data_IF_499688600917
#
_entry.id   IF_499688600917
#
_cell.length_a   1.000
_cell.length_b   1.000
_cell.length_c   1.000
_cell.angle_alpha   90.00
_cell.angle_beta   90.00
_cell.angle_gamma   90.00
#
_symmetry.space_group_name_H-M   'P 1'
#
loop_
_entity.id
_entity.type
_entity.pdbx_description
1 polymer ?
#
# COMPACT_ATOMS: atom_id res chain seq x y z
N UNK A 1 4.55 14.80 -7.54
CA UNK A 1 3.21 14.09 -6.39
C UNK A 1 2.09 14.68 -6.62
N UNK A 2 2.04 16.21 -6.02
CA UNK A 2 0.75 16.76 -5.78
C UNK A 2 0.01 16.93 -7.01
N UNK A 3 0.27 17.25 -7.92
CA UNK A 3 -0.31 17.54 -9.39
C UNK A 3 -0.80 16.28 -10.14
N UNK A 4 -0.19 14.76 -9.60
CA UNK A 4 -0.48 13.55 -10.00
C UNK A 4 -1.71 13.37 -9.30
N UNK A 5 -1.81 13.15 -7.75
CA UNK A 5 -2.60 12.95 -7.15
C UNK A 5 -4.13 13.52 -6.86
N UNK A 6 -4.10 14.88 -7.70
CA UNK A 6 -4.60 15.81 -8.21
C UNK A 6 -5.88 14.92 -9.26
N UNK A 7 -5.08 14.97 -10.15
CA UNK A 7 -4.91 14.52 -12.12
C UNK A 7 -5.78 12.92 -11.61
N UNK A 8 -5.45 12.05 -10.15
CA UNK A 8 -5.46 10.93 -10.63
C UNK A 8 -7.32 10.75 -9.65
N UNK A 9 -7.18 11.34 -8.46
CA UNK A 9 -8.74 11.74 -8.10
C UNK A 9 -9.64 11.89 -8.65
N UNK A 10 -9.57 13.05 -9.24
CA UNK A 10 -10.53 13.42 -10.59
C UNK A 10 -11.08 12.40 -11.29
N UNK A 11 -10.03 11.36 -12.17
CA UNK A 11 -10.03 10.78 -12.96
C UNK A 11 -10.82 9.55 -12.58
N UNK A 12 -10.28 8.84 -10.57
CA UNK A 12 -11.36 8.13 -10.05
C UNK A 12 -12.18 8.64 -9.49
N UNK A 13 -12.99 9.49 -9.27
CA UNK A 13 -14.06 10.37 -8.98
C UNK A 13 -14.93 10.12 -10.06
N UNK A 14 -14.34 10.96 -11.40
CA UNK A 14 -15.52 10.18 -12.73
C UNK A 14 -15.89 9.13 -12.83
N UNK A 15 -15.28 8.34 -12.82
CA UNK A 15 -15.46 6.82 -13.14
C UNK A 15 -16.73 6.25 -11.88
N UNK A 16 -15.89 6.41 -10.82
CA UNK A 16 -16.71 6.13 -9.98
C UNK A 16 -18.44 6.64 -9.80
N UNK A 17 -18.50 8.14 -9.97
CA UNK A 17 -19.56 8.53 -10.27
C UNK A 17 -20.41 8.37 -11.42
N UNK A 18 -20.00 8.01 -12.82
CA UNK A 18 -20.75 7.00 -13.30
C UNK A 18 -21.14 5.49 -13.48
N UNK A 19 -20.00 4.71 -12.86
CA UNK A 19 -20.11 3.84 -12.10
C UNK A 19 -21.79 3.67 -11.54
N UNK A 20 -21.36 4.89 -10.24
CA UNK A 20 -22.70 4.72 -9.62
C UNK A 20 -24.29 5.14 -9.98
N UNK A 21 -23.98 5.82 -11.31
CA UNK A 21 -25.37 6.66 -11.75
C UNK A 21 -26.09 5.39 -12.30
N UNK A 22 -25.00 4.12 -13.14
CA UNK A 22 -26.16 3.05 -13.46
C UNK A 22 -26.18 1.82 -12.95
N UNK A 23 -25.57 2.06 -11.12
CA UNK A 23 -26.50 1.45 -10.45
C UNK A 23 -27.59 1.59 -9.39
N UNK A 24 -27.34 3.00 -9.68
CA UNK A 24 -28.84 3.86 -8.85
C UNK A 24 -28.87 3.90 -7.40
N UNK A 25 -28.37 2.73 -6.81
CA UNK A 25 -28.30 2.14 -4.76
C UNK A 25 -27.17 2.29 -4.70
N UNK A 26 -26.64 2.85 -3.77
CA UNK A 26 -25.57 2.89 -3.36
C UNK A 26 -24.94 1.70 -2.46
N UNK A 27 -26.07 0.43 -2.11
CA UNK A 27 -25.76 -0.61 -1.07
C UNK A 27 -24.83 -1.43 -0.98
N UNK A 28 -24.34 -1.49 -2.19
CA UNK A 28 -23.15 -2.08 -2.29
C UNK A 28 -21.82 -1.55 -1.77
N UNK A 29 -21.61 -0.71 -0.94
CA UNK A 29 -20.64 0.05 -0.37
C UNK A 29 -20.70 -0.06 0.89
N UNK A 30 -22.01 -0.39 1.35
CA UNK A 30 -21.68 -0.95 3.04
C UNK A 30 -20.49 -2.12 3.28
N UNK A 31 -20.28 -2.44 2.20
CA UNK A 31 -19.50 -4.29 2.53
C UNK A 31 -18.24 -3.31 2.19
N UNK A 32 -17.74 -1.95 2.08
CA UNK A 32 -16.58 -1.32 2.25
C UNK A 32 -16.01 -1.02 3.86
N UNK A 33 -15.75 -2.12 4.86
CA UNK A 33 -15.48 -2.11 6.55
C UNK A 33 -14.44 -2.72 6.41
N UNK A 34 -14.11 -2.69 7.54
CA UNK A 34 -12.53 -3.42 8.04
C UNK A 34 -12.78 -3.70 9.32
N UNK A 35 -13.57 -3.72 10.11
CA UNK A 35 -14.12 -4.35 11.22
C UNK A 35 -14.44 -5.93 11.30
N UNK A 36 -14.54 -6.61 12.60
CA UNK A 36 -14.90 -7.97 12.76
C UNK A 36 -14.05 -9.02 11.82
N UNK A 37 -13.18 -8.47 11.01
CA UNK A 37 -12.19 -9.39 10.24
C UNK A 37 -12.43 -9.33 8.54
N UNK A 38 -14.25 -8.11 8.74
CA UNK A 38 -13.79 -7.88 7.12
C UNK A 38 -12.73 -7.66 6.29
N UNK A 39 -12.51 -8.09 5.11
CA UNK A 39 -11.67 -7.16 4.28
C UNK A 39 -12.60 -7.11 3.21
N UNK A 40 -12.60 -5.69 2.40
CA UNK A 40 -13.88 -5.42 1.28
C UNK A 40 -13.63 -6.49 -0.37
N UNK A 41 -14.53 -6.56 -0.58
CA UNK A 41 -14.06 -6.76 -1.92
C UNK A 41 -13.49 -6.30 -2.86
N UNK A 42 -12.20 -6.58 -2.89
CA UNK A 42 -11.29 -5.38 -4.31
C UNK A 42 -11.26 -5.98 -5.39
N UNK A 43 -12.35 -7.34 -5.83
CA UNK A 43 -12.46 -7.83 -7.45
C UNK A 43 -13.64 -7.03 -7.53
N UNK A 44 -14.09 -5.97 -6.77
CA UNK A 44 -14.89 -5.08 -7.61
C UNK A 44 -15.24 -3.91 -7.60
N UNK A 45 -14.95 -3.60 -9.04
CA UNK A 45 -14.66 -2.19 -9.23
C UNK A 45 -14.73 -0.81 -8.36
N UNK A 46 -16.18 -0.64 -8.21
CA UNK A 46 -17.11 0.65 -7.66
C UNK A 46 -15.89 0.59 -6.17
N UNK A 47 -15.53 -0.89 -5.51
CA UNK A 47 -15.26 -1.12 -4.26
C UNK A 47 -13.50 -0.56 -4.02
N UNK A 48 -12.61 -0.67 -5.46
CA UNK A 48 -11.63 -0.16 -5.55
C UNK A 48 -11.50 1.25 -5.62
N UNK A 49 -12.31 1.92 -6.54
CA UNK A 49 -12.63 3.42 -6.55
C UNK A 49 -12.84 4.21 -5.31
N UNK A 50 -13.78 3.34 -4.78
CA UNK A 50 -13.84 3.95 -3.37
C UNK A 50 -12.68 3.90 -2.47
N UNK A 51 -12.24 3.41 -2.38
CA UNK A 51 -10.79 2.71 -1.77
C UNK A 51 -9.76 3.25 -1.83
N UNK A 52 -9.82 3.77 -3.05
CA UNK A 52 -8.66 4.69 -3.65
C UNK A 52 -9.11 6.37 -3.66
N UNK A 53 -10.19 7.02 -3.74
CA UNK A 53 -10.84 8.40 -3.26
C UNK A 53 -10.33 8.51 -2.02
N UNK A 54 -10.72 7.53 -0.97
CA UNK A 54 -10.32 7.27 0.48
C UNK A 54 -8.83 7.36 1.26
N UNK A 55 -7.87 6.79 0.47
CA UNK A 55 -6.75 6.09 0.76
C UNK A 55 -5.38 6.53 0.15
N UNK A 56 -5.75 7.36 -1.24
CA UNK A 56 -4.38 7.26 -2.65
C UNK A 56 -3.74 8.41 -1.81
N UNK A 57 -4.43 9.44 -1.46
CA UNK A 57 -3.34 10.85 -1.49
C UNK A 57 -2.26 10.08 -0.48
N UNK A 58 -2.96 9.50 0.98
CA UNK A 58 -1.89 9.63 1.56
C UNK A 58 -1.17 8.39 1.79
N UNK A 59 -1.96 6.86 1.36
CA UNK A 59 -0.97 6.18 1.00
C UNK A 59 0.98 6.45 0.34
N UNK A 60 0.32 6.95 -1.13
CA UNK A 60 1.00 7.41 -2.22
C UNK A 60 2.04 8.31 -0.82
N UNK A 61 1.51 9.44 0.03
CA UNK A 61 2.68 10.11 0.86
C UNK A 61 3.30 9.28 1.57
N UNK A 62 2.71 8.04 2.45
CA UNK A 62 3.60 7.02 3.23
C UNK A 62 4.43 6.31 2.69
N UNK A 63 4.41 5.81 1.50
CA UNK A 63 5.04 4.93 0.89
C UNK A 63 6.27 5.98 -0.07
N UNK A 64 6.36 7.24 -0.32
CA UNK A 64 6.98 8.11 -0.82
C UNK A 64 7.87 8.94 0.45
N UNK A 65 7.47 8.53 1.87
CA UNK A 65 7.83 9.37 2.97
C UNK A 65 9.24 7.52 2.79
N UNK A 66 8.50 6.41 3.02
CA UNK A 66 9.50 5.05 3.08
C UNK A 66 10.09 5.15 2.44
N UNK A 67 10.24 5.13 0.84
CA UNK A 67 11.20 5.15 -0.32
C UNK A 67 12.01 6.14 0.09
N UNK A 68 11.33 7.47 0.75
CA UNK A 68 12.92 8.51 0.42
C UNK A 68 13.90 8.12 1.95
N UNK A 69 13.55 7.74 2.65
CA UNK A 69 14.14 7.27 3.75
C UNK A 69 15.10 5.96 3.61
N UNK A 70 14.74 4.95 2.46
CA UNK A 70 15.49 3.72 2.19
C UNK A 70 16.32 4.53 1.03
N UNK A 71 16.61 5.40 0.37
CA UNK A 71 17.35 6.32 -0.73
C UNK A 71 18.31 7.05 0.09
N UNK A 72 17.59 7.93 1.63
CA UNK A 72 18.69 8.21 2.40
C UNK A 72 19.18 6.80 3.38
N UNK A 73 19.02 5.65 3.25
CA UNK A 73 19.99 4.85 4.00
C UNK A 73 21.25 4.53 3.10
N UNK A 74 21.49 4.87 1.60
CA UNK A 74 22.08 4.56 0.72
C UNK A 74 22.81 3.90 0.79
N UNK A 75 22.04 1.91 1.21
CA UNK A 75 22.26 0.41 1.61
C UNK A 75 22.29 -0.60 0.25
N UNK A 76 21.73 0.45 -0.77
CA UNK A 76 21.62 -0.49 -2.09
C UNK A 76 22.20 0.51 -3.83
N UNK A 77 22.57 -0.10 -4.36
CA UNK A 77 23.35 0.33 -5.80
C UNK A 77 21.99 0.22 -6.75
N UNK A 78 21.30 0.09 -6.84
CA UNK A 78 19.82 0.06 -7.38
C UNK A 78 18.85 -0.40 -6.69
N UNK A 79 17.26 -0.21 -7.51
CA UNK A 79 16.04 -0.12 -6.61
C UNK A 79 15.42 -1.43 -7.45
N UNK A 80 15.05 -2.65 -7.17
CA UNK A 80 14.25 -3.82 -7.81
C UNK A 80 13.26 -4.20 -6.65
N UNK A 81 12.26 -3.95 -6.86
CA UNK A 81 10.86 -4.44 -5.78
C UNK A 81 10.44 -5.31 -6.34
N UNK A 82 10.05 -6.36 -5.62
CA UNK A 82 8.87 -7.22 -5.51
C UNK A 82 7.92 -6.79 -4.64
N UNK A 83 6.57 -6.18 -4.86
CA UNK A 83 5.30 -5.39 -4.21
C UNK A 83 4.53 -6.86 -4.09
N UNK A 84 4.31 -7.48 -2.84
CA UNK A 84 3.22 -8.44 -2.20
C UNK A 84 1.96 -7.84 -1.85
N UNK A 85 1.03 -8.00 -2.39
CA UNK A 85 -0.44 -7.59 -2.40
C UNK A 85 -0.32 -5.66 -3.00
N UNK A 86 0.39 -5.76 -4.00
CA UNK A 86 0.80 -4.43 -4.62
C UNK A 86 -0.57 -3.03 -4.49
N UNK A 87 -2.07 -4.27 -4.28
CA UNK A 87 -3.40 -3.00 -4.73
C UNK A 87 -2.67 -2.80 -6.29
N UNK A 88 -3.16 -1.56 -6.77
CA UNK A 88 -3.01 -0.34 -7.86
C UNK A 88 -1.50 -0.46 -8.05
N UNK A 89 -1.01 -0.58 -7.04
CA UNK A 89 0.95 -0.29 -7.38
C UNK A 89 1.36 1.52 -6.48
N UNK A 90 -0.11 1.56 -5.73
CA UNK A 90 0.41 3.29 -4.63
C UNK A 90 1.79 2.88 -4.40
N UNK A 91 2.33 1.57 -4.03
CA UNK A 91 3.82 2.07 -3.11
C UNK A 91 4.79 2.11 -4.54
N UNK A 92 4.51 1.83 -6.02
CA UNK A 92 5.60 2.19 -7.41
C UNK A 92 5.57 3.27 -7.11
N UNK A 93 4.03 4.33 -7.02
CA UNK A 93 3.81 5.92 -7.50
C UNK A 93 5.33 6.29 -6.23
N UNK A 94 4.90 5.94 -4.92
CA UNK A 94 5.65 6.69 -3.93
C UNK A 94 7.25 6.04 -4.27
N UNK A 95 7.53 4.79 -4.35
CA UNK A 95 8.74 5.27 -4.99
C UNK A 95 9.03 6.11 -6.40
N UNK A 96 8.84 6.09 -7.38
CA UNK A 96 9.11 6.76 -8.63
C UNK A 96 8.88 8.56 -8.00
N UNK A 97 7.99 8.91 -6.88
CA UNK A 97 8.56 10.18 -6.58
C UNK A 97 9.54 10.26 -5.82
N UNK A 98 10.10 9.31 -4.84
CA UNK A 98 10.97 9.47 -3.95
C UNK A 98 12.56 9.46 -4.59
N UNK A 99 12.49 9.02 -5.87
CA UNK A 99 13.77 8.96 -6.91
C UNK A 99 13.86 10.20 -7.35
N UNK A 100 12.20 10.66 -7.72
CA UNK A 100 12.47 12.42 -8.99
C UNK A 100 13.19 12.86 -7.54
N UNK A 101 12.72 13.34 -6.46
CA UNK A 101 13.31 13.78 -5.71
C UNK A 101 14.66 13.83 -4.92
N UNK A 102 14.99 12.84 -4.88
CA UNK A 102 16.39 12.12 -4.39
C UNK A 102 17.42 12.68 -5.51
N UNK A 103 18.57 13.14 -4.71
CA UNK A 103 19.91 12.91 -5.72
C UNK A 103 20.59 12.02 -6.38
N UNK A 104 20.19 10.47 -6.09
CA UNK A 104 20.53 9.70 -6.44
C UNK A 104 19.73 8.87 -7.24
N UNK A 105 20.46 9.02 -8.56
CA UNK A 105 20.31 8.29 -9.78
C UNK A 105 20.14 6.75 -9.95
N UNK A 106 19.40 6.21 -9.06
CA UNK A 106 19.49 4.49 -8.83
C UNK A 106 18.43 4.07 -9.84
N UNK A 107 18.98 2.86 -11.30
CA UNK A 107 18.70 1.97 -11.73
C UNK A 107 17.27 1.48 -11.10
N UNK A 108 16.23 1.42 -11.24
CA UNK A 108 14.83 1.46 -10.47
C UNK A 108 14.06 0.02 -11.46
N UNK A 109 13.78 -0.88 -10.98
CA UNK A 109 12.68 -2.07 -11.35
C UNK A 109 11.21 -2.18 -10.35
N UNK A 110 10.51 -2.53 -10.50
CA UNK A 110 9.41 -2.77 -10.05
C UNK A 110 8.32 -3.79 -10.32
N UNK A 111 8.26 -4.84 -9.83
CA UNK A 111 7.14 -5.97 -9.83
C UNK A 111 5.98 -5.90 -8.51
N UNK A 112 4.94 -5.57 -9.26
CA UNK A 112 3.97 -6.09 -8.12
C UNK A 112 3.20 -7.05 -8.65
N UNK A 113 2.61 -7.87 -7.20
CA UNK A 113 1.78 -8.65 -7.15
C UNK A 113 0.60 -8.67 -6.56
N UNK A 114 -0.34 -9.04 -6.81
CA UNK A 114 -1.53 -8.70 -6.13
C UNK A 114 -2.81 -9.80 -6.59
N UNK A 115 -3.60 -10.74 -5.48
CA UNK A 115 -4.20 -11.43 -6.23
C UNK A 115 -6.07 -11.15 -7.06
N UNK A 116 -6.19 -9.63 -6.75
CA UNK A 116 -6.55 -8.93 -7.55
C UNK A 116 -6.41 -8.24 -8.90
N UNK A 117 -6.82 -7.61 -9.73
CA UNK A 117 -6.25 -7.05 -11.05
C UNK A 117 -7.28 -5.90 -10.92
N UNK A 118 -6.55 -4.76 -10.82
CA UNK A 118 -6.66 -3.40 -10.21
C UNK A 118 -6.99 -2.66 -11.53
N UNK A 119 -7.97 -1.52 -12.19
CA UNK A 119 -7.85 -1.31 -13.07
C UNK A 119 -7.01 0.45 -13.04
N UNK A 120 -6.91 0.81 -12.34
CA UNK A 120 -6.37 2.02 -11.63
C UNK A 120 -4.43 1.75 -11.98
N UNK A 121 -4.05 0.86 -12.48
CA UNK A 121 -2.42 0.73 -12.42
C UNK A 121 -1.75 1.60 -13.13
N UNK A 122 -0.78 2.19 -13.10
CA UNK A 122 0.28 3.42 -13.82
C UNK A 122 1.34 3.51 -13.28
N UNK A 123 2.41 3.18 -14.84
CA UNK A 123 3.68 2.98 -14.45
C UNK A 123 4.62 4.18 -13.88
N UNK A 124 3.58 5.13 -14.05
CA UNK A 124 4.36 6.55 -14.17
C UNK A 124 5.75 6.66 -14.69
N UNK A 125 6.04 6.19 -16.00
CA UNK A 125 7.36 5.89 -16.75
C UNK A 125 8.63 5.27 -16.00
N UNK A 126 8.59 4.13 -15.29
CA UNK A 126 9.32 3.30 -14.60
C UNK A 126 9.36 2.10 -15.51
N UNK A 127 10.70 1.97 -16.02
CA UNK A 127 11.29 1.32 -17.47
C UNK A 127 10.65 0.05 -17.12
N UNK A 128 11.49 -1.02 -15.80
CA UNK A 128 10.77 -2.32 -16.01
C UNK A 128 10.03 -2.52 -14.92
N UNK A 129 8.52 -2.04 -15.17
CA UNK A 129 7.45 -2.23 -14.50
C UNK A 129 6.74 -3.53 -15.18
N UNK A 130 6.19 -4.50 -14.46
CA UNK A 130 5.67 -5.70 -14.10
C UNK A 130 4.25 -5.37 -12.90
N UNK A 131 3.10 -5.66 -13.30
CA UNK A 131 1.84 -6.29 -12.73
C UNK A 131 1.59 -7.48 -13.19
N UNK A 132 1.22 -8.48 -11.70
CA UNK A 132 0.22 -9.74 -11.97
C UNK A 132 -0.54 -9.73 -11.28
N UNK A 133 -1.86 -10.08 -11.83
CA UNK A 133 -2.76 -10.47 -10.70
C UNK A 133 -2.66 -12.20 -10.57
N UNK A 134 -1.96 -12.36 -9.61
CA UNK A 134 -1.86 -13.70 -8.97
C UNK A 134 -1.77 -13.87 -7.30
N UNK A 135 -2.28 -15.17 -6.97
CA UNK A 135 -2.87 -15.22 -5.86
C UNK A 135 -0.80 -16.02 -5.83
N UNK A 136 0.05 -15.40 -4.46
CA UNK A 136 1.07 -16.30 -3.74
C UNK A 136 0.45 -17.71 -3.31
N UNK A 137 -0.79 -18.61 -3.75
CA UNK A 137 -0.18 -19.80 -3.49
C UNK A 137 -0.25 -20.52 -4.97
N UNK A 138 -0.22 -19.64 -6.21
CA UNK A 138 -0.54 -20.55 -7.09
C UNK A 138 1.04 -20.36 -7.52
N UNK A 139 2.37 -19.53 -6.87
CA UNK A 139 3.81 -19.95 -7.15
C UNK A 139 4.37 -20.38 -6.67
N UNK A 140 5.33 -21.12 -6.95
CA UNK A 140 6.19 -21.80 -5.89
C UNK A 140 7.55 -20.64 -5.70
N UNK A 141 8.10 -19.76 -6.27
CA UNK A 141 9.01 -18.96 -6.63
C UNK A 141 8.85 -17.75 -6.99
N UNK A 142 9.55 -16.04 -6.84
CA UNK A 142 9.00 -14.88 -7.16
C UNK A 142 9.20 -14.90 -8.79
N UNK A 143 8.40 -14.97 -9.70
CA UNK A 143 8.80 -14.30 -10.89
C UNK A 143 9.40 -13.24 -11.23
N UNK A 144 10.60 -13.28 -12.16
CA UNK A 144 11.33 -12.91 -12.31
C UNK A 144 13.07 -12.96 -11.84
N UNK A 145 13.72 -11.77 -11.92
CA UNK A 145 14.98 -12.13 -11.37
C UNK A 145 15.59 -10.48 -10.78
N UNK A 146 16.37 -11.11 -9.98
CA UNK A 146 17.67 -9.68 -9.20
C UNK A 146 16.95 -8.40 -8.43
N UNK A 147 16.02 -9.32 -7.41
CA UNK A 147 14.97 -8.48 -6.64
C UNK A 147 15.75 -7.84 -5.63
N UNK A 148 15.87 -7.44 -5.06
CA UNK A 148 16.74 -6.59 -3.89
C UNK A 148 15.55 -5.62 -3.14
N UNK A 149 14.86 -5.15 -2.82
CA UNK A 149 13.40 -5.12 -2.09
C UNK A 149 12.23 -5.75 -2.17
N UNK A 150 12.17 -6.28 -1.19
CA UNK A 150 10.72 -6.79 -1.07
C UNK A 150 9.29 -6.20 0.22
N UNK A 151 8.77 -5.36 -0.33
CA UNK A 151 7.83 -4.46 -0.22
C UNK A 151 6.47 -4.98 0.37
N UNK A 152 5.79 -4.56 1.60
CA UNK A 152 4.51 -5.29 1.92
C UNK A 152 3.38 -4.28 1.77
N UNK A 153 3.15 -3.52 0.91
CA UNK A 153 2.16 -1.98 1.25
C UNK A 153 0.74 -2.63 2.00
N UNK A 154 1.19 -2.18 3.49
CA UNK A 154 -0.07 -2.91 4.31
C UNK A 154 -0.73 -4.20 3.83
N UNK A 155 0.06 -5.07 3.62
CA UNK A 155 -0.67 -6.49 2.84
C UNK A 155 -0.12 -7.61 3.76
N UNK A 156 0.84 -7.39 4.70
CA UNK A 156 1.75 -8.39 4.98
C UNK A 156 0.82 -9.17 6.36
N UNK A 157 -0.09 -8.70 6.67
CA UNK A 157 -0.98 -9.38 8.32
C UNK A 157 -2.30 -9.61 7.54
N UNK A 158 -2.41 -9.09 6.13
CA UNK A 158 -3.74 -9.61 5.64
C UNK A 158 -3.94 -11.19 4.91
N UNK A 159 -2.66 -11.81 4.95
CA UNK A 159 -2.10 -13.00 4.16
C UNK A 159 -2.84 -13.91 5.59
N UNK A 160 -4.10 -14.94 4.70
CA UNK A 160 -4.38 -16.15 5.69
C UNK A 160 -3.12 -16.97 6.52
N UNK A 161 -3.10 -17.81 7.22
CA UNK A 161 -2.03 -18.09 7.55
C UNK A 161 -1.49 -19.46 6.05
N UNK A 162 -2.07 -20.15 5.09
CA UNK A 162 -1.85 -20.61 4.24
C UNK A 162 -0.93 -19.79 3.76
N UNK A 163 -1.66 -18.96 2.88
CA UNK A 163 -1.14 -17.96 2.24
C UNK A 163 0.71 -17.35 2.63
N UNK A 164 0.63 -16.92 4.26
CA UNK A 164 1.97 -16.69 4.26
C UNK A 164 2.65 -17.38 5.13
N UNK A 165 2.23 -18.82 4.79
CA UNK A 165 3.07 -20.01 4.95
C UNK A 165 4.13 -20.13 3.84
N UNK A 166 2.70 -20.06 2.88
CA UNK A 166 3.40 -20.13 1.03
C UNK A 166 4.57 -19.37 0.78
N UNK A 167 3.89 -18.07 1.15
CA UNK A 167 5.65 -17.11 1.15
C UNK A 167 6.73 -16.97 1.58
N UNK A 168 6.97 -17.94 2.93
CA UNK A 168 7.76 -18.65 3.32
C UNK A 168 8.84 -19.53 2.17
N UNK A 169 7.72 -20.29 1.81
CA UNK A 169 8.37 -21.07 0.74
C UNK A 169 8.47 -20.87 -0.29
N UNK A 170 8.07 -19.60 -1.18
CA UNK A 170 8.39 -18.72 -2.31
C UNK A 170 9.73 -17.90 -2.05
N UNK A 171 9.94 -17.60 -0.58
CA UNK A 171 11.51 -17.12 -0.50
C UNK A 171 12.33 -18.22 -0.17
N UNK A 172 12.20 -18.79 0.10
CA UNK A 172 13.24 -20.10 0.85
C UNK A 172 13.72 -20.45 -0.82
N UNK A 173 12.37 -20.63 -1.93
CA UNK A 173 13.17 -21.17 -3.22
C UNK A 173 13.35 -20.35 -4.65
N UNK A 174 13.11 -19.00 -3.65
CA UNK A 174 13.61 -17.71 -4.65
C UNK A 174 15.08 -17.52 -4.90
N UNK A 175 15.80 -17.49 -5.53
CA UNK A 175 17.15 -17.06 -5.55
C UNK A 175 17.32 -15.98 -5.76
N UNK A 176 17.69 -14.86 -4.57
CA UNK A 176 18.44 -13.80 -4.53
C UNK A 176 19.70 -13.24 -5.09
N UNK A 177 19.98 -12.92 -6.03
CA UNK A 177 21.41 -12.43 -6.17
C UNK A 177 22.37 -11.28 -5.95
N UNK A 178 21.49 -10.63 -5.20
CA UNK A 178 22.11 -9.53 -4.95
C UNK A 178 22.62 -9.67 -3.09
N UNK A 179 23.46 -9.27 -3.09
CA UNK A 179 23.97 -10.10 -1.39
C UNK A 179 23.76 -8.63 -0.33
N UNK A 180 22.91 -7.37 -0.95
CA UNK A 180 21.70 -7.00 -0.02
C UNK A 180 19.98 -7.24 -0.58
N UNK A 181 19.57 -7.15 0.71
CA UNK A 181 18.37 -7.34 0.97
C UNK A 181 17.17 -6.02 1.50
N UNK A 182 16.24 -5.71 0.89
CA UNK A 182 15.73 -4.77 2.19
C UNK A 182 14.29 -5.54 2.17
N UNK A 183 13.49 -5.66 3.47
CA UNK A 183 12.61 -6.11 3.81
C UNK A 183 11.91 -4.71 3.92
N UNK A 184 10.27 -4.45 3.68
CA UNK A 184 9.85 -3.11 3.66
C UNK A 184 8.31 -3.75 3.67
N UNK A 185 8.04 -3.16 5.43
CA UNK A 185 6.56 -3.42 5.70
C UNK A 185 5.92 -2.32 6.29
N UNK A 186 4.83 -1.68 5.41
CA UNK A 186 3.92 -0.38 5.76
C UNK A 186 2.68 -1.48 7.24
N UNK A 187 3.17 -0.59 8.15
CA UNK A 187 2.19 -1.27 9.28
C UNK A 187 0.78 -0.81 9.48
N UNK A 188 0.00 -1.53 9.83
CA UNK A 188 -1.42 -1.12 10.18
C UNK A 188 -1.41 -0.94 11.82
N UNK A 189 -1.86 0.21 12.04
CA UNK A 189 -1.60 0.60 13.47
C UNK A 189 -2.68 -0.49 14.69
N UNK A 190 -3.57 -0.53 13.79
CA UNK A 190 -4.22 -2.16 14.63
C UNK A 190 -4.40 -3.52 14.41
N UNK A 191 -3.41 -3.65 13.63
CA UNK A 191 -2.59 -5.05 13.30
C UNK A 191 -1.08 -4.83 13.55
N UNK A 192 -0.18 -3.99 13.82
CA UNK A 192 1.00 -3.77 14.42
C UNK A 192 1.92 -4.95 14.84
N UNK A 193 1.08 -6.00 15.60
CA UNK A 193 1.88 -6.98 16.03
C UNK A 193 2.07 -8.21 14.88
N UNK A 194 0.80 -8.14 14.26
CA UNK A 194 0.83 -9.28 13.43
C UNK A 194 1.89 -9.32 12.29
N UNK A 195 2.05 -7.92 11.77
CA UNK A 195 2.28 -6.90 11.06
C UNK A 195 3.77 -7.49 10.98
N UNK A 196 4.58 -7.01 12.31
CA UNK A 196 5.82 -6.55 12.91
C UNK A 196 6.07 -8.53 13.04
N UNK A 197 5.39 -9.11 13.78
CA UNK A 197 5.87 -10.83 13.83
C UNK A 197 5.98 -11.38 12.50
N UNK A 198 5.38 -11.08 11.57
CA UNK A 198 5.40 -11.74 9.82
C UNK A 198 6.79 -11.25 9.52
N UNK A 199 6.97 -9.93 9.59
CA UNK A 199 8.18 -9.53 8.80
C UNK A 199 9.19 -10.32 9.64
N UNK A 200 9.48 -9.99 10.72
CA UNK A 200 10.38 -10.54 11.59
C UNK A 200 10.46 -12.23 10.96
N UNK A 201 9.30 -13.01 11.05
CA UNK A 201 9.74 -14.26 10.40
C UNK A 201 10.51 -14.40 9.34
N UNK A 202 10.13 -13.40 8.51
CA UNK A 202 10.66 -13.69 7.08
C UNK A 202 11.82 -13.12 6.97
N UNK A 203 12.43 -12.68 7.71
CA UNK A 203 13.36 -11.67 7.99
C UNK A 203 14.54 -12.99 8.63
N UNK A 204 14.06 -14.02 9.63
CA UNK A 204 14.57 -15.15 9.96
C UNK A 204 14.54 -16.07 8.72
N UNK A 205 13.76 -16.48 8.39
CA UNK A 205 13.90 -17.52 6.88
C UNK A 205 15.00 -17.11 6.29
N UNK A 206 15.37 -15.78 5.72
CA UNK A 206 16.10 -15.66 5.50
C UNK A 206 17.27 -15.45 5.73
N UNK A 207 17.38 -15.45 6.61
CA UNK A 207 18.81 -15.61 7.51
C UNK A 207 19.15 -16.91 7.73
N UNK A 208 18.13 -17.93 8.31
CA UNK A 208 18.39 -19.37 8.16
C UNK A 208 18.57 -20.52 6.71
N UNK A 209 17.84 -19.95 5.80
CA UNK A 209 18.09 -20.70 4.61
C UNK A 209 18.61 -20.43 3.23
N UNK A 210 19.10 -18.87 3.56
CA UNK A 210 19.68 -18.01 2.44
C UNK A 210 20.88 -17.19 2.81
N UNK A 211 21.51 -17.66 3.94
CA UNK A 211 22.81 -17.07 4.43
C UNK A 211 22.69 -15.20 4.88
N UNK A 212 21.30 -14.68 4.47
CA UNK A 212 21.82 -13.03 4.81
C UNK A 212 21.71 -13.44 6.68
N UNK A 213 21.83 -11.89 6.95
CA UNK A 213 21.86 -11.33 8.39
C UNK A 213 21.40 -10.11 8.24
N UNK A 214 20.13 -10.05 9.30
CA UNK A 214 19.37 -8.49 9.84
C UNK A 214 20.45 -7.68 10.25
N UNK A 215 20.47 -6.63 9.75
CA UNK A 215 21.58 -5.17 10.34
C UNK A 215 20.70 -4.40 11.40
N UNK A 216 19.30 -4.78 11.41
CA UNK A 216 18.47 -3.93 11.97
C UNK A 216 17.56 -4.60 13.03
N UNK A 217 17.24 -3.83 13.90
CA UNK A 217 15.99 -4.46 14.71
C UNK A 217 14.60 -4.87 14.61
N UNK A 218 14.77 -6.23 14.31
CA UNK A 218 13.50 -7.03 13.89
C UNK A 218 12.31 -6.26 14.29
N UNK A 219 12.15 -5.98 15.46
CA UNK A 219 10.59 -5.60 16.31
C UNK A 219 10.76 -4.25 16.32
N UNK A 220 11.52 -3.35 16.12
CA UNK A 220 11.68 -1.95 15.69
C UNK A 220 11.01 -1.92 14.42
N UNK A 221 9.62 -0.55 14.59
CA UNK A 221 9.09 -0.08 13.75
C UNK A 221 9.41 1.40 13.80
N UNK A 222 9.07 1.82 13.14
CA UNK A 222 8.70 3.89 12.81
C UNK A 222 7.54 4.22 12.77
N UNK A 223 6.95 4.92 13.59
CA UNK A 223 5.60 5.74 13.91
C UNK A 223 6.49 7.11 13.30
N UNK A 224 5.19 7.87 12.73
CA UNK A 224 5.54 9.32 12.48
C UNK A 224 5.78 9.84 13.87
N UNK A 225 7.14 10.67 14.10
CA UNK A 225 7.56 11.12 15.36
C UNK A 225 8.62 11.99 14.41
N UNK A 226 8.89 12.82 14.09
CA UNK A 226 9.69 13.97 13.43
C UNK A 226 9.43 15.42 13.71
N UNK A 227 10.75 15.77 14.06
CA UNK A 227 10.43 17.51 14.06
C UNK A 227 9.32 18.03 15.23
N UNK A 228 9.12 17.45 16.29
CA UNK A 228 8.33 17.86 16.71
C UNK A 228 6.45 17.64 16.81
N UNK A 229 6.74 16.86 15.72
CA UNK A 229 5.06 16.00 15.04
C UNK A 229 4.80 14.58 15.54
N UNK A 230 3.59 14.52 15.40
CA UNK A 230 3.38 13.72 15.89
C UNK A 230 2.23 12.94 15.15
N UNK A 231 1.65 11.74 15.37
CA UNK A 231 0.53 11.37 14.72
C UNK A 231 -0.72 11.91 14.39
N UNK A 232 -1.27 12.98 15.21
CA UNK A 232 -1.92 14.14 15.49
C UNK A 232 -1.87 15.10 14.09
N UNK A 233 -0.90 15.18 13.57
CA UNK A 233 -0.68 16.26 12.97
C UNK A 233 -0.51 15.94 11.86
N UNK A 234 -0.68 16.82 10.80
CA UNK A 234 -1.69 16.82 9.36
C UNK A 234 -0.91 16.43 8.63
N UNK A 235 -1.21 15.17 7.66
CA UNK A 235 -0.10 15.08 6.43
C UNK A 235 0.65 16.60 5.89
N UNK A 236 -0.27 17.03 5.80
CA UNK A 236 0.33 18.83 4.70
C UNK A 236 1.18 19.25 5.36
N UNK A 237 1.66 18.88 6.49
CA UNK A 237 2.41 19.70 7.19
C UNK A 237 3.92 18.55 7.53
N UNK A 238 3.78 17.38 7.11
CA UNK A 238 5.03 16.85 7.03
C UNK A 238 5.59 16.53 5.63
N UNK A 239 4.51 16.69 4.38
CA UNK A 239 4.75 16.68 3.13
C UNK A 239 4.41 17.80 2.11
N UNK A 240 5.34 19.01 1.96
CA UNK A 240 4.17 19.90 1.03
C UNK A 240 3.64 19.31 -0.35
N UNK A 241 3.91 17.86 -0.79
CA UNK A 241 3.20 17.53 -1.73
C UNK A 241 2.01 16.92 -1.69
N UNK A 242 1.67 16.47 -0.25
CA UNK A 242 0.25 15.91 -0.07
C UNK A 242 -0.64 17.08 -0.51
N UNK A 243 -1.71 16.09 -1.03
CA UNK A 243 -3.35 17.26 -1.37
C UNK A 243 -4.12 16.32 -1.20
N UNK A 244 -5.44 16.49 -1.03
CA UNK A 244 -6.40 16.34 -0.92
C UNK A 244 -7.58 17.39 -1.27
N UNK A 245 -8.14 17.15 -2.74
CA UNK A 245 -9.21 18.27 -3.22
C UNK A 245 -10.37 18.27 -1.74
N UNK A 246 -10.71 19.52 -1.86
CA UNK A 246 -12.12 19.42 -0.29
C UNK A 246 -13.27 19.55 -1.12
N UNK A 247 -13.51 19.07 -2.56
CA UNK A 247 -14.46 18.87 -3.13
C UNK A 247 -15.22 17.39 -3.21
N UNK A 248 -14.04 16.97 -3.41
CA UNK A 248 -13.94 14.89 -3.38
C UNK A 248 -14.45 14.85 -1.77
N UNK A 249 -13.43 15.76 -1.03
CA UNK A 249 -13.86 15.32 0.53
C UNK A 249 -15.33 15.37 0.95
N UNK A 250 -15.79 16.76 0.55
CA UNK A 250 -17.15 16.82 0.83
C UNK A 250 -18.42 16.30 0.02
N UNK A 251 -17.97 15.28 -1.40
CA UNK A 251 -18.23 14.00 -1.98
C UNK A 251 -18.64 12.90 -0.89
N UNK A 252 -17.47 12.18 -0.53
CA UNK A 252 -17.21 11.53 0.09
C UNK A 252 -17.86 11.30 2.05
N UNK A 253 -18.10 12.80 2.19
CA UNK A 253 -18.43 12.94 3.56
C UNK A 253 -20.27 12.61 3.54
N UNK A 254 -20.55 13.07 2.39
CA UNK A 254 -22.03 13.35 2.06
C UNK A 254 -22.80 12.45 0.93
N UNK A 255 -21.81 10.70 0.86
CA UNK A 255 -22.37 10.11 -0.21
C UNK A 255 -23.47 9.56 0.12
N UNK A 256 -23.96 9.42 1.13
CA UNK A 256 -25.63 9.20 1.48
C UNK A 256 -26.62 10.20 0.50
N UNK A 257 -25.97 11.26 0.15
CA UNK A 257 -26.91 12.93 -0.29
C UNK A 257 -27.06 12.63 -1.65
N UNK A 258 -26.05 11.34 -2.64
CA UNK A 258 -25.97 10.94 -4.00
C UNK A 258 -27.12 9.76 -4.35
N UNK A 259 -27.30 9.04 -3.30
CA UNK A 259 -27.78 7.78 -3.17
C UNK A 259 -29.38 8.15 -3.66
N UNK A 260 -29.91 7.51 -4.75
CA UNK A 260 -31.48 7.79 -5.15
C UNK A 260 -32.64 7.22 -4.00
N UNK A 261 -32.10 6.17 -3.47
CA UNK A 261 -32.68 5.78 -2.46
C UNK A 261 -33.30 6.70 -1.05
N UNK A 262 -31.90 6.96 -0.72
CA UNK A 262 -31.53 8.18 0.25
C UNK A 262 -32.91 9.32 0.09
N UNK A 263 -32.69 9.44 -1.17
CA UNK A 263 -33.56 11.14 -1.83
C UNK A 263 -34.56 10.38 -1.69
N UNK A 264 -35.51 9.25 -2.28
CA UNK A 264 -36.38 8.86 -2.40
C UNK A 264 -37.31 8.62 -0.88
N UNK A 265 -36.45 8.34 0.16
CA UNK A 265 -36.71 8.68 1.37
C UNK A 265 -36.84 9.50 2.59
N UNK A 266 -36.63 10.67 1.60
CA UNK A 266 -36.89 11.90 2.26
C UNK A 266 -35.47 12.11 2.64
N UNK A 267 -34.53 11.88 2.52
CA UNK A 267 -33.34 11.70 3.17
C UNK A 267 -32.92 10.96 4.14
N UNK A 268 -33.62 10.40 4.33
CA UNK A 268 -33.53 9.09 5.64
C UNK A 268 -32.77 7.74 4.87
N UNK A 269 -31.99 7.32 6.11
CA UNK A 269 -31.27 6.22 6.07
C UNK A 269 -32.35 5.10 5.10
N UNK A 270 -32.11 4.10 4.67
CA UNK A 270 -32.67 2.80 4.10
C UNK A 270 -32.77 1.72 5.38
N UNK A 271 -31.32 1.99 5.99
CA UNK A 271 -31.15 1.42 7.34
C UNK A 271 -30.23 1.92 7.90
N UNK A 272 -29.68 1.09 9.01
CA UNK A 272 -28.49 1.82 9.99
C UNK A 272 -27.22 1.61 9.23
N UNK A 273 -27.16 0.93 8.10
CA UNK A 273 -25.89 0.28 7.55
C UNK A 273 -25.73 1.40 6.75
N UNK A 274 -26.53 2.32 6.13
CA UNK A 274 -26.56 3.67 5.23
C UNK A 274 -25.34 4.30 6.07
N UNK A 275 -25.45 4.49 6.98
CA UNK A 275 -24.60 5.45 8.17
C UNK A 275 -22.99 5.22 8.01
N UNK A 276 -23.11 3.70 7.75
CA UNK A 276 -21.34 3.76 7.40
C UNK A 276 -20.53 3.68 6.06
N UNK A 277 -21.77 4.13 5.33
CA UNK A 277 -20.91 4.61 3.52
C UNK A 277 -20.13 5.71 3.74
N UNK A 278 -20.73 6.52 4.69
CA UNK A 278 -19.89 7.93 4.80
C UNK A 278 -18.57 7.59 5.27
N UNK A 279 -17.29 8.28 4.26
CA UNK A 279 -16.13 8.45 4.98
C UNK A 279 -14.97 9.37 5.10
N UNK A 280 -14.44 9.73 6.15
CA UNK A 280 -13.22 10.73 6.35
C UNK A 280 -12.44 9.88 5.39
N UNK A 281 -11.46 11.14 4.60
CA UNK A 281 -10.46 10.73 3.94
C UNK A 281 -8.98 10.66 5.19
N UNK A 282 -8.19 10.06 4.77
CA UNK A 282 -6.99 9.73 5.83
C UNK A 282 -6.18 11.63 5.42
N UNK A 283 -6.03 11.81 6.27
CA UNK A 283 -5.57 13.42 6.43
C UNK A 283 -4.49 13.96 7.43
N UNK A 284 -4.03 12.85 8.26
CA UNK A 284 -3.49 12.70 9.61
C UNK A 284 -2.04 11.74 9.47
N UNK A 285 -1.10 12.07 10.31
CA UNK A 285 0.06 10.87 10.04
C UNK A 285 -0.24 9.76 10.99
N UNK A 286 -1.30 9.53 11.58
CA UNK A 286 -1.83 7.97 12.44
C UNK A 286 -1.81 6.91 11.77
N UNK A 287 -1.93 6.68 10.54
CA UNK A 287 -1.72 5.67 9.49
C UNK A 287 -0.33 5.52 8.93
N UNK A 288 0.70 6.38 9.25
CA UNK A 288 1.91 6.03 8.89
C UNK A 288 2.55 5.18 10.10
N UNK A 289 2.71 3.51 9.81
CA UNK A 289 4.09 3.08 10.29
C UNK A 289 4.74 2.03 9.54
N UNK A 290 5.42 1.78 9.74
CA UNK A 290 6.49 0.85 8.81
C UNK A 290 7.50 0.43 9.26
N UNK A 291 8.24 -0.51 8.98
CA UNK A 291 9.60 -1.06 9.02
C UNK A 291 10.07 -1.60 7.74
N UNK A 292 11.91 -1.09 7.77
CA UNK A 292 12.59 -1.21 6.98
C UNK A 292 14.02 -1.92 7.32
N UNK A 293 14.11 -3.66 7.29
CA UNK A 293 15.11 -3.91 7.79
C UNK A 293 16.24 -4.24 6.16
N UNK A 294 17.31 -4.16 6.83
CA UNK A 294 18.45 -4.28 5.78
C UNK A 294 18.94 -5.50 6.14
N UNK A 295 19.33 -6.61 5.03
CA UNK A 295 20.15 -7.58 4.93
C UNK A 295 21.26 -7.98 4.00
N UNK A 296 22.61 -8.26 5.16
CA UNK A 296 23.28 -8.60 4.18
C UNK A 296 23.95 -10.00 3.71
N UNK A 297 24.07 -10.55 2.77
CA UNK A 297 24.45 -11.96 2.72
C UNK A 297 26.26 -11.63 3.63
N UNK A 298 26.17 -13.17 4.36
CA UNK A 298 27.65 -13.57 5.34
C UNK A 298 28.37 -13.89 3.95
N UNK A 299 29.70 -13.28 3.76
CA UNK A 299 30.51 -13.63 3.36
C UNK A 299 31.07 -15.16 3.13
N UNK A 300 31.12 -16.09 2.17
CA UNK A 300 31.60 -17.48 2.43
C UNK A 300 33.00 -17.68 3.29
N UNK A 301 33.34 -18.00 4.27
CA UNK A 301 34.74 -18.54 5.25
C UNK A 301 35.36 -19.79 3.97
#
# INVERSE_FOLDING_TARGET
MREFIIRKMYEILKNFKSNMEEQQRYCQLKTFRFDGGNIPDYSELIIQEYYLLRYLPAYTTEYYLIYSELLEKNFLNNINVISLGAGCGMDSWGLNFAIQDSNYKLPVAYTGLDKVEWEYWDNLNIDNYNLFSRDLSAIDKFIGKDYNVIMFPKSIGEFNNFTFNNLKNIIINTEFRSDKLVLISSVRKKRDIIDIDRLEIIANTLEKNQRYKCLDDKRKYTYYSKNGMDEYSKLEDVCDKYIYPGDIENFLINLNENCQKYIENGCNPCDDDCKIMNHYPIKRCSQIEYQILRLKREDTK
#
